data_IF_014841525651
#
_entry.id   IF_014841525651
#
_cell.length_a   1.000
_cell.length_b   1.000
_cell.length_c   1.000
_cell.angle_alpha   90.00
_cell.angle_beta   90.00
_cell.angle_gamma   90.00
#
_symmetry.space_group_name_H-M   'P 1'
#
loop_
_entity.id
_entity.type
_entity.pdbx_description
1 polymer ?
#
# COMPACT_ATOMS: atom_id res chain seq x y z
N UNK A 1 -6.92 -22.49 -50.38
CA UNK A 1 -6.19 -21.47 -49.61
C UNK A 1 -4.73 -22.00 -49.57
N UNK A 2 -3.62 -21.47 -50.05
CA UNK A 2 -2.44 -21.99 -50.41
C UNK A 2 -1.65 -21.31 -49.35
N UNK A 3 -1.27 -22.74 -48.77
CA UNK A 3 -0.70 -22.51 -47.84
C UNK A 3 1.34 -22.60 -48.14
N UNK A 4 1.84 -21.53 -48.23
CA UNK A 4 3.45 -22.20 -48.75
C UNK A 4 3.85 -22.24 -47.13
N UNK A 5 4.82 -23.92 -47.30
CA UNK A 5 5.53 -24.22 -46.69
C UNK A 5 7.04 -23.82 -46.75
N UNK A 6 7.35 -22.88 -46.29
CA UNK A 6 8.74 -22.72 -46.43
C UNK A 6 9.84 -23.75 -46.00
N UNK A 7 10.45 -24.58 -46.54
CA UNK A 7 11.31 -25.58 -46.16
C UNK A 7 12.49 -25.22 -45.84
N UNK A 8 12.98 -24.94 -44.78
CA UNK A 8 14.14 -24.98 -43.86
C UNK A 8 14.20 -24.95 -42.59
N UNK A 9 14.21 -25.84 -42.10
CA UNK A 9 14.42 -25.64 -40.42
C UNK A 9 13.67 -24.73 -39.44
N UNK A 10 12.85 -24.07 -40.00
CA UNK A 10 12.67 -22.78 -38.94
C UNK A 10 11.14 -23.22 -38.50
N UNK A 11 10.52 -24.03 -38.65
CA UNK A 11 9.28 -23.93 -37.71
C UNK A 11 8.20 -22.90 -38.14
N UNK A 12 8.44 -22.37 -39.47
CA UNK A 12 7.57 -21.00 -40.01
C UNK A 12 6.15 -21.15 -40.20
N UNK A 13 5.34 -21.00 -40.21
CA UNK A 13 4.09 -21.23 -41.49
C UNK A 13 3.47 -19.86 -41.54
N UNK A 14 3.24 -19.25 -43.14
CA UNK A 14 2.62 -18.27 -43.28
C UNK A 14 1.23 -18.03 -43.83
N UNK A 15 0.44 -17.56 -42.88
CA UNK A 15 -1.19 -17.79 -43.48
C UNK A 15 -1.40 -16.30 -43.17
N UNK A 16 -2.22 -15.81 -44.09
CA UNK A 16 -2.83 -14.39 -44.82
C UNK A 16 -1.51 -13.54 -43.87
N UNK A 17 -0.76 -13.57 -44.67
CA UNK A 17 0.40 -12.59 -44.54
C UNK A 17 0.80 -12.75 -42.97
N UNK A 18 0.95 -13.12 -42.13
CA UNK A 18 1.18 -13.50 -40.67
C UNK A 18 2.07 -14.65 -40.35
N UNK A 19 2.91 -14.88 -39.89
CA UNK A 19 3.95 -16.05 -39.47
C UNK A 19 3.12 -16.59 -38.52
N UNK A 20 3.22 -18.07 -38.25
CA UNK A 20 3.29 -18.96 -37.22
C UNK A 20 4.69 -19.50 -36.84
N UNK A 21 4.63 -20.01 -35.86
CA UNK A 21 5.47 -21.14 -35.03
C UNK A 21 4.82 -22.19 -34.99
N UNK A 22 5.08 -23.60 -35.37
CA UNK A 22 4.50 -24.70 -35.39
C UNK A 22 5.86 -25.68 -35.85
N UNK A 23 5.09 -26.32 -33.97
CA UNK A 23 6.81 -27.36 -33.57
C UNK A 23 6.03 -28.68 -33.48
N UNK A 24 6.30 -30.26 -33.91
CA UNK A 24 5.55 -30.94 -33.77
C UNK A 24 5.65 -31.26 -32.02
N UNK A 25 4.72 -32.15 -31.72
CA UNK A 25 5.02 -32.37 -30.15
C UNK A 25 6.24 -33.93 -30.54
N UNK A 26 7.02 -34.08 -29.59
CA UNK A 26 8.00 -35.43 -29.82
C UNK A 26 7.34 -36.39 -29.49
N UNK A 27 7.14 -37.66 -30.06
CA UNK A 27 6.48 -38.97 -30.10
C UNK A 27 6.11 -39.45 -28.52
N UNK A 28 7.76 -39.63 -28.06
CA UNK A 28 7.51 -40.05 -26.47
C UNK A 28 6.69 -39.14 -25.56
N UNK A 29 6.56 -37.89 -25.69
CA UNK A 29 5.67 -37.03 -25.48
C UNK A 29 4.35 -37.02 -25.71
N UNK A 30 4.03 -37.71 -26.80
CA UNK A 30 2.50 -37.41 -27.43
C UNK A 30 1.34 -37.44 -25.85
N UNK A 31 1.81 -38.65 -25.41
CA UNK A 31 0.55 -39.32 -24.44
C UNK A 31 0.41 -37.95 -23.03
N UNK A 32 1.28 -37.14 -23.14
CA UNK A 32 0.99 -36.12 -22.25
C UNK A 32 0.49 -34.86 -22.56
N UNK A 33 -0.01 -34.67 -23.84
CA UNK A 33 -0.53 -33.44 -24.96
C UNK A 33 -1.68 -34.02 -25.41
N UNK A 34 -2.65 -33.07 -25.62
CA UNK A 34 -4.39 -33.55 -25.98
C UNK A 34 -3.91 -32.90 -27.72
N UNK A 35 -2.35 -32.54 -28.14
CA UNK A 35 -2.10 -31.76 -29.30
C UNK A 35 -0.75 -32.60 -30.05
N UNK A 36 -1.11 -32.86 -30.91
CA UNK A 36 0.28 -33.28 -32.06
C UNK A 36 1.42 -32.03 -32.46
N UNK A 37 0.60 -30.90 -32.16
CA UNK A 37 1.67 -29.76 -32.75
C UNK A 37 1.49 -28.30 -31.87
N UNK A 38 2.31 -27.75 -31.56
CA UNK A 38 2.42 -26.95 -31.01
C UNK A 38 2.35 -25.54 -32.02
N UNK A 39 1.04 -24.57 -32.23
CA UNK A 39 1.31 -23.79 -33.15
C UNK A 39 1.01 -22.33 -32.30
N UNK A 40 2.01 -21.39 -32.89
CA UNK A 40 1.64 -20.18 -31.50
C UNK A 40 1.78 -19.02 -33.52
N UNK A 41 0.99 -18.52 -32.83
CA UNK A 41 0.99 -17.07 -33.34
C UNK A 41 2.23 -15.88 -33.50
N UNK A 42 3.41 -15.63 -33.98
CA UNK A 42 4.18 -14.80 -33.99
C UNK A 42 3.71 -13.24 -34.39
N UNK A 43 2.51 -13.12 -34.44
CA UNK A 43 2.38 -11.49 -35.16
C UNK A 43 3.03 -10.72 -35.44
N UNK A 44 3.97 -10.96 -36.48
CA UNK A 44 4.60 -10.56 -37.69
C UNK A 44 4.65 -10.34 -38.67
N UNK A 45 4.31 -10.18 -39.66
CA UNK A 45 4.58 -10.37 -41.41
C UNK A 45 5.90 -10.43 -41.13
N UNK A 46 7.27 -9.33 -40.73
CA UNK A 46 8.74 -9.65 -41.23
C UNK A 46 9.21 -11.33 -40.97
N UNK A 47 9.36 -11.84 -42.18
CA UNK A 47 10.20 -13.11 -42.14
C UNK A 47 11.51 -12.95 -41.28
N UNK A 48 12.54 -12.00 -41.09
CA UNK A 48 13.63 -12.00 -39.94
C UNK A 48 12.71 -11.58 -38.43
N UNK A 49 12.46 -11.14 -38.12
CA UNK A 49 11.43 -11.16 -37.12
C UNK A 49 10.96 -12.63 -36.79
N UNK A 50 10.26 -13.27 -37.77
CA UNK A 50 9.71 -14.05 -37.30
C UNK A 50 10.65 -15.28 -37.30
N UNK A 51 11.95 -15.21 -38.16
CA UNK A 51 13.04 -16.81 -37.53
C UNK A 51 14.00 -15.98 -36.30
N UNK A 52 13.87 -15.14 -35.87
CA UNK A 52 14.58 -14.75 -34.92
C UNK A 52 13.46 -15.26 -33.57
N UNK A 53 12.13 -15.15 -33.70
CA UNK A 53 11.07 -15.38 -32.60
C UNK A 53 10.41 -17.11 -32.72
N UNK A 54 11.04 -17.54 -33.42
CA UNK A 54 10.84 -18.86 -33.69
C UNK A 54 12.19 -20.08 -32.96
N UNK A 55 13.12 -18.94 -33.30
CA UNK A 55 14.47 -19.91 -32.32
C UNK A 55 14.03 -19.71 -31.16
N UNK A 56 14.07 -18.35 -30.44
CA UNK A 56 13.99 -18.23 -29.16
C UNK A 56 12.66 -19.56 -28.56
N UNK A 57 11.56 -19.73 -29.30
CA UNK A 57 10.48 -20.59 -29.23
C UNK A 57 11.12 -22.09 -29.16
N UNK A 58 11.62 -22.65 -30.39
CA UNK A 58 11.96 -23.85 -30.10
C UNK A 58 13.71 -24.31 -29.26
N UNK A 59 13.96 -23.11 -28.71
CA UNK A 59 14.85 -23.43 -27.58
C UNK A 59 14.05 -23.52 -26.14
N UNK A 60 12.98 -23.20 -26.07
CA UNK A 60 12.56 -22.62 -24.90
C UNK A 60 11.30 -24.72 -24.87
N UNK A 61 11.37 -24.74 -26.09
CA UNK A 61 10.28 -25.71 -26.07
C UNK A 61 11.05 -26.87 -26.12
N UNK A 62 12.15 -26.95 -26.39
CA UNK A 62 12.73 -27.67 -26.32
C UNK A 62 13.66 -28.46 -24.86
N UNK A 63 13.92 -27.55 -23.92
CA UNK A 63 14.21 -27.33 -22.92
C UNK A 63 13.36 -27.88 -22.09
N UNK A 64 11.83 -27.33 -22.21
CA UNK A 64 10.42 -27.81 -21.45
C UNK A 64 10.43 -29.60 -21.83
N UNK A 65 10.42 -29.85 -23.57
CA UNK A 65 10.40 -31.08 -23.36
C UNK A 65 11.77 -31.87 -22.76
N UNK A 66 12.79 -31.58 -22.69
CA UNK A 66 14.19 -32.08 -21.88
C UNK A 66 13.57 -32.31 -20.29
N UNK A 67 13.05 -31.50 -19.78
CA UNK A 67 12.94 -31.27 -18.60
C UNK A 67 11.50 -32.57 -18.29
N UNK A 68 10.98 -32.70 -18.85
CA UNK A 68 9.38 -33.28 -19.18
C UNK A 68 10.47 -35.10 -19.15
N UNK A 69 11.36 -35.38 -20.35
CA UNK A 69 12.13 -36.46 -20.18
C UNK A 69 12.51 -36.71 -19.10
N UNK A 70 13.59 -36.18 -18.12
CA UNK A 70 13.79 -35.86 -16.95
C UNK A 70 13.27 -36.58 -15.80
N UNK A 71 12.20 -35.82 -16.00
CA UNK A 71 10.72 -36.20 -14.80
C UNK A 71 10.72 -37.72 -15.10
N UNK A 72 10.58 -38.65 -16.51
CA UNK A 72 10.22 -40.17 -16.41
C UNK A 72 11.25 -40.88 -16.14
N UNK A 73 12.46 -40.63 -16.19
CA UNK A 73 13.73 -41.46 -15.95
C UNK A 73 13.68 -41.52 -14.02
N UNK A 74 13.26 -42.75 -13.58
CA UNK A 74 13.99 -42.67 -12.39
C UNK A 74 15.24 -42.98 -12.15
N UNK A 75 15.66 -42.58 -10.77
CA UNK A 75 17.07 -41.85 -10.58
C UNK A 75 18.24 -43.04 -10.67
N UNK A 76 17.65 -44.54 -10.39
CA UNK A 76 18.00 -46.04 -11.30
C UNK A 76 18.77 -45.29 -12.28
N UNK A 77 17.64 -45.40 -13.59
CA UNK A 77 17.85 -45.50 -14.93
C UNK A 77 18.61 -44.00 -15.39
N UNK A 78 19.31 -43.43 -14.78
CA UNK A 78 19.93 -42.30 -14.86
C UNK A 78 21.31 -42.33 -14.30
N UNK A 79 21.91 -43.63 -13.20
CA UNK A 79 23.09 -44.20 -13.10
C UNK A 79 23.34 -43.00 -11.86
N UNK A 80 22.05 -42.40 -11.02
CA UNK A 80 22.40 -41.28 -9.80
C UNK A 80 22.31 -42.27 -8.73
N UNK A 81 23.05 -43.09 -8.15
CA UNK A 81 23.15 -43.67 -6.98
C UNK A 81 22.90 -42.70 -5.73
N UNK A 82 21.70 -42.53 -5.47
CA UNK A 82 21.52 -42.01 -4.42
C UNK A 82 22.58 -42.85 -3.17
N UNK A 83 23.53 -41.94 -2.73
CA UNK A 83 24.42 -42.88 -1.27
C UNK A 83 23.05 -43.08 -0.66
N UNK A 84 22.82 -44.56 0.10
CA UNK A 84 21.30 -44.43 0.68
C UNK A 84 21.78 -44.99 2.18
N UNK A 85 21.65 -43.50 2.59
CA UNK A 85 21.76 -43.29 3.40
C UNK A 85 20.90 -41.46 4.27
N UNK A 86 20.29 -41.83 3.15
CA UNK A 86 19.03 -40.50 3.58
C UNK A 86 17.11 -41.29 3.16
N UNK A 87 17.56 -42.45 4.18
CA UNK A 87 16.26 -43.05 4.59
C UNK A 87 15.86 -41.81 5.43
N UNK A 88 15.38 -41.16 4.89
CA UNK A 88 13.86 -40.03 5.47
C UNK A 88 13.46 -39.61 4.15
N UNK A 89 12.47 -39.69 3.34
CA UNK A 89 11.66 -38.93 2.68
C UNK A 89 12.19 -37.81 3.37
N UNK A 90 12.52 -36.53 3.14
CA UNK A 90 11.80 -35.41 4.16
C UNK A 90 10.55 -35.23 4.42
N UNK A 91 10.46 -35.31 6.16
CA UNK A 91 9.13 -35.10 6.76
C UNK A 91 8.85 -33.79 6.64
N UNK A 92 7.60 -33.27 5.40
CA UNK A 92 7.08 -32.47 5.27
C UNK A 92 7.40 -31.54 6.03
N UNK A 93 8.23 -30.64 5.60
CA UNK A 93 9.07 -29.48 6.52
C UNK A 93 7.90 -29.10 7.24
N UNK A 94 7.65 -29.10 8.94
CA UNK A 94 6.40 -28.59 9.78
C UNK A 94 6.63 -27.49 9.87
N UNK A 95 7.17 -26.68 8.82
CA UNK A 95 7.11 -25.04 8.84
C UNK A 95 5.97 -24.23 8.68
N UNK A 96 5.60 -24.25 9.91
CA UNK A 96 3.76 -23.44 10.13
C UNK A 96 4.01 -21.90 9.97
N UNK A 97 2.74 -21.41 9.53
CA UNK A 97 1.98 -20.18 9.59
C UNK A 97 2.48 -19.36 11.38
N UNK A 98 3.00 -20.17 11.76
CA UNK A 98 3.22 -19.52 13.03
C UNK A 98 4.81 -19.17 13.02
N UNK A 99 5.51 -19.89 12.35
CA UNK A 99 7.36 -19.99 12.13
C UNK A 99 7.78 -19.03 10.68
N UNK A 100 6.40 -19.17 10.11
CA UNK A 100 7.00 -17.50 8.78
C UNK A 100 6.71 -16.40 9.75
N UNK A 101 5.23 -16.56 10.45
CA UNK A 101 5.28 -14.63 11.25
C UNK A 101 6.62 -14.34 12.12
N UNK A 102 7.13 -15.48 12.90
CA UNK A 102 8.32 -15.25 13.51
C UNK A 102 9.49 -14.50 11.97
N UNK A 103 9.63 -15.81 11.58
CA UNK A 103 10.62 -15.54 10.41
C UNK A 103 10.28 -13.64 9.40
N UNK A 104 9.03 -13.67 9.27
CA UNK A 104 8.80 -12.21 8.80
C UNK A 104 8.71 -11.48 9.94
N UNK A 105 8.82 -10.87 11.41
CA UNK A 105 9.00 -10.33 12.17
C UNK A 105 10.76 -10.13 12.47
N UNK A 106 11.53 -11.15 12.14
CA UNK A 106 12.58 -11.05 12.37
C UNK A 106 13.68 -10.00 11.42
N UNK A 107 12.96 -10.82 9.76
CA UNK A 107 13.39 -9.92 8.95
C UNK A 107 13.06 -8.29 8.23
N UNK A 108 11.45 -8.05 8.63
CA UNK A 108 11.14 -7.38 8.57
C UNK A 108 10.29 -6.38 9.32
N UNK A 109 10.45 -6.97 10.49
CA UNK A 109 10.00 -5.95 11.91
C UNK A 109 10.89 -4.89 12.40
N UNK A 110 11.99 -5.07 11.90
CA UNK A 110 13.08 -3.84 12.64
C UNK A 110 12.80 -2.81 12.25
N UNK A 111 12.53 -1.13 13.38
CA UNK A 111 11.77 -0.25 12.87
C UNK A 111 10.85 -0.11 12.82
N UNK A 112 9.70 -0.97 12.55
CA UNK A 112 8.42 -1.11 12.54
C UNK A 112 7.57 -0.86 13.23
N UNK A 113 6.46 -0.01 12.84
CA UNK A 113 5.51 0.31 14.60
C UNK A 113 4.74 -0.33 14.90
N UNK A 114 4.20 -0.72 15.72
CA UNK A 114 3.32 -1.50 16.35
C UNK A 114 2.17 -2.40 15.30
N UNK A 115 1.21 -1.38 14.88
CA UNK A 115 0.43 -1.36 14.09
C UNK A 115 0.96 -2.41 12.82
N UNK A 116 2.01 -2.89 12.45
CA UNK A 116 2.65 -3.75 11.99
C UNK A 116 2.46 -5.21 12.30
N UNK A 117 2.84 -4.94 13.20
CA UNK A 117 2.78 -5.99 14.19
C UNK A 117 1.40 -6.85 14.72
N UNK A 118 1.02 -5.54 15.32
CA UNK A 118 -0.97 -6.66 15.14
C UNK A 118 -1.59 -6.98 13.96
N UNK A 119 -1.33 -6.13 12.54
CA UNK A 119 -1.77 -6.54 11.33
C UNK A 119 -1.60 -8.00 10.99
N UNK A 120 -0.38 -8.48 10.84
CA UNK A 120 0.25 -9.38 11.08
C UNK A 120 0.00 -10.64 12.16
N UNK A 121 0.04 -10.38 13.10
CA UNK A 121 -0.66 -11.42 14.13
C UNK A 121 -2.20 -11.40 13.70
N UNK A 122 -3.00 -10.77 13.47
CA UNK A 122 -4.49 -10.82 13.45
C UNK A 122 -4.70 -11.21 12.27
N UNK A 123 -3.94 -11.54 10.79
CA UNK A 123 -4.20 -11.91 9.96
C UNK A 123 -3.87 -13.40 10.03
N UNK A 124 -2.59 -13.79 10.85
CA UNK A 124 -2.63 -15.29 10.59
C UNK A 124 -3.47 -15.64 11.88
N UNK A 125 -4.15 -15.13 12.63
CA UNK A 125 -5.01 -15.69 13.37
C UNK A 125 -6.46 -15.86 12.91
N UNK A 126 -6.88 -14.41 11.85
CA UNK A 126 -8.29 -14.92 11.12
C UNK A 126 -8.16 -15.80 10.20
N UNK A 127 -6.48 -16.66 9.83
CA UNK A 127 -6.26 -17.84 8.69
C UNK A 127 -6.37 -18.83 9.57
N UNK A 128 -5.63 -19.24 10.73
CA UNK A 128 -5.79 -20.45 11.81
C UNK A 128 -7.66 -20.57 12.38
N UNK A 129 -8.12 -19.73 12.13
CA UNK A 129 -9.55 -19.80 12.96
C UNK A 129 -10.74 -20.87 12.31
N UNK A 130 -10.52 -21.02 10.03
CA UNK A 130 -10.64 -21.27 9.38
C UNK A 130 -10.02 -22.46 8.65
N UNK A 131 -8.88 -22.31 8.50
CA UNK A 131 -8.16 -23.27 8.05
C UNK A 131 -7.55 -24.68 8.75
N UNK A 132 -7.55 -25.97 7.85
CA UNK A 132 -7.52 -26.98 8.33
C UNK A 132 -5.91 -27.42 8.69
N UNK A 133 -5.29 -26.61 8.05
CA UNK A 133 -3.90 -26.73 8.76
C UNK A 133 -2.56 -25.79 8.86
N UNK A 134 -1.76 -25.74 9.88
CA UNK A 134 -0.79 -24.77 10.02
C UNK A 134 0.38 -25.06 8.95
N UNK A 135 0.54 -25.79 8.37
CA UNK A 135 1.98 -25.87 7.59
C UNK A 135 1.43 -25.18 6.04
N UNK A 136 2.67 -24.50 5.83
CA UNK A 136 2.92 -23.22 4.62
C UNK A 136 3.04 -24.53 3.08
N UNK A 137 3.14 -25.13 3.31
CA UNK A 137 3.41 -25.95 2.24
C UNK A 137 2.11 -26.93 1.36
N UNK A 138 1.17 -27.02 3.07
CA UNK A 138 0.08 -28.09 3.00
C UNK A 138 -1.30 -27.00 2.43
N UNK A 139 -1.42 -25.89 2.51
CA UNK A 139 -1.94 -25.03 1.61
C UNK A 139 -2.71 -24.80 0.71
N UNK A 140 -3.71 -25.17 0.72
CA UNK A 140 -4.47 -25.53 -1.10
C UNK A 140 -5.18 -24.05 -1.43
N UNK A 141 -5.91 -24.33 -2.61
CA UNK A 141 -6.98 -23.16 -2.74
C UNK A 141 -7.92 -22.97 -2.78
N UNK A 142 -8.71 -23.67 -1.98
CA UNK A 142 -9.45 -24.12 -0.59
C UNK A 142 -9.38 -23.16 0.22
N UNK A 143 -8.59 -23.10 0.73
CA UNK A 143 -7.99 -22.62 2.44
C UNK A 143 -8.08 -20.81 1.60
N UNK A 144 -7.40 -20.63 1.25
CA UNK A 144 -7.57 -19.15 0.32
C UNK A 144 -9.28 -18.72 0.32
N UNK A 145 -9.90 -19.16 -0.58
CA UNK A 145 -11.38 -19.35 -0.73
C UNK A 145 -12.28 -19.22 0.21
N UNK A 146 -11.98 -20.40 1.60
CA UNK A 146 -12.80 -20.21 2.69
C UNK A 146 -11.96 -19.14 3.82
N UNK A 147 -10.98 -18.75 3.27
CA UNK A 147 -10.45 -17.58 4.19
C UNK A 147 -10.94 -16.21 3.92
N UNK A 148 -11.51 -15.99 2.44
CA UNK A 148 -11.89 -14.69 2.01
C UNK A 148 -13.23 -14.91 2.62
N UNK A 149 -14.23 -16.07 2.15
CA UNK A 149 -15.30 -16.25 3.07
C UNK A 149 -15.64 -15.92 4.55
N UNK A 150 -15.03 -16.15 5.52
CA UNK A 150 -14.66 -16.22 6.72
C UNK A 150 -14.59 -14.84 7.13
N UNK A 151 -13.62 -13.80 5.72
CA UNK A 151 -13.48 -12.48 6.34
C UNK A 151 -14.33 -11.77 6.13
N UNK A 152 -15.16 -11.64 5.33
CA UNK A 152 -16.54 -11.54 4.48
C UNK A 152 -17.72 -11.32 5.18
N UNK A 153 -17.65 -13.20 6.27
CA UNK A 153 -18.77 -13.48 7.09
C UNK A 153 -18.38 -12.59 8.89
N UNK A 154 -17.67 -11.99 8.54
CA UNK A 154 -17.10 -11.57 10.08
C UNK A 154 -16.91 -9.86 9.11
N UNK A 155 -18.09 -9.40 8.49
CA UNK A 155 -18.69 -8.09 8.01
C UNK A 155 -17.32 -6.97 7.58
N UNK A 156 -16.31 -7.99 7.35
CA UNK A 156 -14.62 -7.24 6.75
C UNK A 156 -14.94 -6.54 5.56
N UNK A 157 -15.17 -5.30 5.28
CA UNK A 157 -14.98 -4.57 3.92
C UNK A 157 -13.64 -5.28 2.75
N UNK A 158 -13.73 -5.38 1.67
CA UNK A 158 -13.31 -5.50 0.61
C UNK A 158 -12.14 -4.69 0.71
N UNK A 159 -11.80 -4.29 0.93
CA UNK A 159 -10.50 -3.00 1.36
C UNK A 159 -9.75 -3.78 2.27
N UNK A 160 -10.55 -4.14 3.58
CA UNK A 160 -9.57 -4.66 4.62
C UNK A 160 -9.78 -6.38 4.44
N UNK A 161 -9.92 -6.56 3.48
CA UNK A 161 -9.95 -7.94 3.51
C UNK A 161 -8.98 -8.03 2.05
N UNK A 162 -8.66 -7.58 1.18
CA UNK A 162 -7.37 -6.63 0.69
C UNK A 162 -6.31 -6.91 1.43
N UNK A 163 -6.20 -6.02 2.79
CA UNK A 163 -5.18 -6.18 3.43
C UNK A 163 -4.92 -6.99 4.01
N UNK A 164 -5.68 -7.61 4.93
CA UNK A 164 -5.13 -8.95 5.33
C UNK A 164 -4.97 -9.72 4.56
N UNK A 165 -4.71 -9.90 3.05
CA UNK A 165 -4.42 -10.83 2.42
C UNK A 165 -3.01 -10.74 1.40
N UNK A 166 -3.46 -9.22 1.62
CA UNK A 166 -1.48 -8.84 1.42
C UNK A 166 -0.48 -8.69 2.35
N UNK A 167 -0.87 -8.96 3.57
CA UNK A 167 -0.12 -9.09 5.26
C UNK A 167 0.10 -11.11 4.81
N UNK A 168 -0.83 -11.91 4.75
CA UNK A 168 -0.61 -13.26 4.67
C UNK A 168 0.22 -14.06 3.33
N UNK A 169 0.24 -13.29 2.20
CA UNK A 169 1.06 -13.06 1.18
C UNK A 169 2.34 -12.62 0.79
N UNK A 170 2.29 -11.76 2.12
CA UNK A 170 3.87 -11.05 2.23
C UNK A 170 4.68 -12.13 3.26
N UNK A 171 3.83 -12.61 4.13
CA UNK A 171 4.36 -13.38 4.89
C UNK A 171 4.69 -14.85 4.54
N UNK A 172 3.73 -15.65 3.63
CA UNK A 172 4.26 -16.75 2.94
C UNK A 172 5.02 -17.06 1.89
N UNK A 173 5.06 -15.54 1.01
CA UNK A 173 6.05 -15.03 0.24
C UNK A 173 7.61 -15.51 0.89
N UNK A 174 7.86 -14.39 1.84
CA UNK A 174 9.19 -14.79 2.63
C UNK A 174 9.37 -16.07 3.11
N UNK A 175 8.68 -17.05 3.42
CA UNK A 175 8.69 -17.96 3.89
C UNK A 175 9.49 -19.01 3.02
N UNK A 176 8.59 -18.94 1.85
CA UNK A 176 9.01 -19.63 0.38
C UNK A 176 10.69 -19.52 0.24
N UNK A 177 10.86 -17.86 0.31
CA UNK A 177 11.94 -17.85 -0.47
C UNK A 177 12.83 -17.85 0.26
N UNK A 178 12.72 -17.66 1.75
CA UNK A 178 14.39 -18.11 2.90
C UNK A 178 14.07 -19.28 3.11
N UNK A 179 13.18 -20.21 3.30
CA UNK A 179 13.61 -21.38 3.49
C UNK A 179 13.27 -22.31 2.31
N UNK A 180 13.65 -21.59 1.28
CA UNK A 180 13.26 -22.75 0.23
C UNK A 180 12.39 -23.77 -0.05
N UNK A 181 11.28 -23.49 0.29
CA UNK A 181 9.91 -24.13 0.54
C UNK A 181 9.46 -24.34 -0.80
N UNK A 182 8.85 -25.98 -1.35
CA UNK A 182 8.41 -26.19 -2.84
C UNK A 182 6.98 -26.00 -2.97
N UNK A 183 6.14 -25.19 -2.83
CA UNK A 183 5.27 -24.83 -2.87
C UNK A 183 4.59 -23.51 -3.78
N UNK A 184 3.48 -22.98 -4.01
CA UNK A 184 2.91 -21.89 -4.50
C UNK A 184 1.79 -21.17 -3.62
N UNK A 185 2.57 -19.95 -3.12
CA UNK A 185 1.19 -19.30 -2.55
C UNK A 185 0.11 -18.96 -3.15
N UNK A 186 -1.05 -20.01 -2.50
CA UNK A 186 -1.88 -19.79 -2.99
C UNK A 186 -2.86 -18.82 -2.54
N UNK A 187 -2.71 -18.15 -1.92
CA UNK A 187 -3.17 -16.51 -1.10
C UNK A 187 -2.94 -15.33 -2.13
N UNK A 188 -2.01 -15.69 -3.14
CA UNK A 188 -1.47 -14.88 -4.22
C UNK A 188 -2.05 -14.35 -5.27
N UNK A 189 -3.02 -14.90 -5.66
CA UNK A 189 -3.79 -15.13 -6.82
C UNK A 189 -5.45 -15.36 -6.30
N UNK A 190 -5.61 -15.23 -5.39
CA UNK A 190 -7.44 -14.93 -4.92
C UNK A 190 -8.03 -14.16 -5.23
N UNK A 191 -8.99 -14.16 -5.96
CA UNK A 191 -9.42 -13.25 -6.13
C UNK A 191 -10.51 -12.63 -5.05
N UNK A 192 -10.56 -11.11 -4.93
CA UNK A 192 -11.11 -10.71 -3.89
C UNK A 192 -12.53 -9.29 -4.10
N UNK A 193 -13.38 -9.79 -4.29
CA UNK A 193 -14.28 -8.47 -5.06
C UNK A 193 -14.41 -7.01 -4.82
N UNK A 194 -14.40 -6.18 -5.13
CA UNK A 194 -14.41 -4.78 -5.13
C UNK A 194 -15.98 -4.61 -4.63
N UNK A 195 -16.02 -3.44 -3.59
CA UNK A 195 -17.26 -3.01 -2.95
C UNK A 195 -17.44 -1.79 -4.15
N UNK A 196 -18.82 -1.82 -4.48
CA UNK A 196 -19.21 -0.62 -5.28
C UNK A 196 -19.17 0.53 -4.74
N UNK A 197 -19.09 0.61 -3.54
CA UNK A 197 -19.18 2.01 -2.40
C UNK A 197 -18.20 2.17 -1.16
N UNK A 198 -17.10 2.06 -2.54
CA UNK A 198 -15.76 3.08 -1.16
C UNK A 198 -16.50 4.71 -0.72
N UNK A 199 -16.98 4.45 0.15
CA UNK A 199 -17.92 5.93 1.09
C UNK A 199 -16.62 6.78 0.43
N UNK A 200 -16.45 7.79 -0.19
CA UNK A 200 -15.61 8.40 -0.33
C UNK A 200 -15.91 9.67 0.87
N UNK A 201 -14.68 10.25 1.49
CA UNK A 201 -14.66 11.20 2.96
C UNK A 201 -15.15 11.88 1.88
N UNK A 202 -16.37 12.95 2.94
CA UNK A 202 -16.77 14.43 2.04
C UNK A 202 -15.95 15.55 2.82
N UNK A 203 -15.74 16.59 2.35
CA UNK A 203 -15.11 17.98 3.01
C UNK A 203 -16.25 18.35 3.55
N UNK A 204 -15.89 18.99 4.88
CA UNK A 204 -16.46 19.86 5.71
C UNK A 204 -17.04 21.19 4.41
N UNK A 205 -18.10 21.29 5.06
CA UNK A 205 -19.03 22.81 4.15
C UNK A 205 -18.28 23.67 4.63
N UNK A 206 -18.00 24.61 3.96
CA UNK A 206 -17.52 26.08 4.43
C UNK A 206 -18.27 26.55 5.68
N UNK A 207 -19.35 26.51 5.53
CA UNK A 207 -20.33 26.63 6.48
C UNK A 207 -20.28 26.36 7.78
N UNK A 208 -20.06 25.31 7.79
CA UNK A 208 -19.92 24.38 8.83
C UNK A 208 -18.59 24.71 9.80
N UNK A 209 -17.65 24.49 8.21
CA UNK A 209 -15.89 25.13 8.93
C UNK A 209 -15.75 26.59 10.05
N UNK A 210 -16.83 27.72 9.54
CA UNK A 210 -16.79 28.64 10.08
C UNK A 210 -17.24 28.61 11.58
N UNK A 211 -18.29 28.15 11.53
CA UNK A 211 -19.40 27.55 13.20
C UNK A 211 -18.65 27.03 13.46
N UNK A 212 -17.54 25.76 13.19
CA UNK A 212 -16.69 24.66 14.08
C UNK A 212 -15.41 25.86 14.98
N UNK A 213 -14.80 26.73 13.80
CA UNK A 213 -14.02 27.48 14.20
C UNK A 213 -13.98 28.30 15.36
N UNK A 214 -15.44 29.22 15.16
CA UNK A 214 -15.80 29.89 15.65
C UNK A 214 -16.06 29.58 17.13
N UNK A 215 -16.56 28.13 17.41
CA UNK A 215 -17.12 27.37 18.74
C UNK A 215 -15.80 27.26 19.21
N UNK A 216 -14.72 26.57 18.63
CA UNK A 216 -13.65 26.51 19.05
C UNK A 216 -13.01 27.67 19.85
N UNK A 217 -12.85 28.46 19.19
CA UNK A 217 -12.18 30.05 19.69
C UNK A 217 -13.25 30.28 21.05
N UNK A 218 -15.00 30.11 20.86
CA UNK A 218 -15.51 30.14 22.56
C UNK A 218 -14.97 29.63 23.88
N UNK A 219 -14.83 28.12 23.09
CA UNK A 219 -14.64 27.02 24.09
C UNK A 219 -13.35 27.09 24.42
N UNK A 220 -12.88 27.23 24.04
CA UNK A 220 -10.96 27.40 24.23
C UNK A 220 -10.17 26.74 24.97
N UNK A 221 -9.92 25.42 24.71
CA UNK A 221 -9.70 24.14 25.38
C UNK A 221 -8.18 23.69 24.56
N UNK A 222 -8.13 22.55 25.02
CA UNK A 222 -6.82 21.78 24.23
C UNK A 222 -7.72 20.72 23.25
N UNK A 223 -8.85 20.61 22.83
CA UNK A 223 -9.19 19.81 21.74
C UNK A 223 -9.55 20.63 20.69
N UNK A 224 -10.06 21.77 21.11
CA UNK A 224 -10.30 22.95 20.59
C UNK A 224 -9.11 23.37 19.83
N UNK A 225 -7.95 23.55 20.25
CA UNK A 225 -6.98 24.29 20.02
C UNK A 225 -6.37 23.23 18.94
N UNK A 226 -6.50 21.50 19.26
CA UNK A 226 -6.11 20.79 18.04
C UNK A 226 -6.53 20.83 16.73
N UNK A 227 -8.19 20.91 17.14
CA UNK A 227 -9.23 20.77 15.78
C UNK A 227 -8.92 22.20 15.36
N UNK A 228 -9.09 23.35 15.54
CA UNK A 228 -8.70 24.66 14.90
C UNK A 228 -7.19 24.49 14.26
N UNK A 229 -6.36 24.36 15.13
CA UNK A 229 -4.87 24.12 14.39
C UNK A 229 -5.43 23.28 12.96
N UNK A 230 -5.73 22.15 13.09
CA UNK A 230 -6.07 20.89 11.46
C UNK A 230 -7.11 21.81 10.30
N UNK A 231 -7.72 22.12 11.10
CA UNK A 231 -8.86 22.88 10.31
C UNK A 231 -8.35 24.30 9.11
N UNK A 232 -7.60 24.85 9.53
CA UNK A 232 -6.24 25.78 8.57
C UNK A 232 -5.17 25.00 7.85
N UNK A 233 -4.68 23.79 8.78
CA UNK A 233 -3.44 23.51 8.54
C UNK A 233 -3.59 22.37 7.28
N UNK A 234 -4.96 21.78 7.64
CA UNK A 234 -5.11 20.27 6.74
C UNK A 234 -3.82 19.33 7.13
N UNK A 235 -2.97 19.56 8.28
CA UNK A 235 -2.34 18.45 8.58
C UNK A 235 -3.42 17.11 8.98
N UNK A 236 -1.83 16.11 9.14
CA UNK A 236 -2.51 14.61 9.36
C UNK A 236 -2.83 14.59 11.30
N UNK A 237 -4.02 14.08 11.58
CA UNK A 237 -4.13 14.11 13.04
C UNK A 237 -3.22 13.84 14.10
N UNK A 238 -2.28 12.50 13.60
CA UNK A 238 -1.09 12.29 14.22
C UNK A 238 -0.11 12.85 13.87
N UNK A 239 0.17 14.02 13.21
CA UNK A 239 1.18 14.90 12.85
C UNK A 239 0.99 16.07 13.63
N UNK A 240 -0.66 16.24 13.50
CA UNK A 240 -0.80 17.60 14.97
C UNK A 240 -0.90 17.10 16.11
N UNK A 241 -1.22 16.16 16.92
CA UNK A 241 -0.89 15.76 18.13
C UNK A 241 0.04 15.77 18.29
N UNK A 242 1.05 15.06 17.18
CA UNK A 242 2.40 14.54 18.31
C UNK A 242 3.56 15.80 17.76
N UNK A 243 2.98 17.32 17.87
CA UNK A 243 3.95 18.35 17.76
C UNK A 243 4.43 18.72 19.28
N UNK A 244 6.26 19.03 18.98
CA UNK A 244 6.88 20.09 19.91
C UNK A 244 6.27 21.78 19.97
N UNK A 245 5.93 21.97 20.89
CA UNK A 245 5.98 23.72 21.49
C UNK A 245 7.15 24.07 20.64
N UNK A 246 8.44 23.53 20.50
CA UNK A 246 9.59 24.27 19.82
C UNK A 246 8.93 24.69 18.10
N UNK A 247 8.27 23.73 17.61
CA UNK A 247 8.40 23.75 16.21
C UNK A 247 7.09 24.74 15.47
N UNK A 248 6.55 25.08 16.72
CA UNK A 248 5.65 26.14 16.71
C UNK A 248 6.31 27.30 16.36
N UNK A 249 6.31 28.04 15.44
CA UNK A 249 7.47 29.39 15.32
C UNK A 249 6.68 30.47 14.75
N UNK A 250 5.68 31.55 15.78
CA UNK A 250 4.47 32.35 15.71
C UNK A 250 5.21 33.77 15.32
N UNK A 251 6.90 33.88 16.01
CA UNK A 251 7.12 34.73 15.99
C UNK A 251 8.28 35.35 14.93
N UNK A 252 7.99 34.88 13.61
CA UNK A 252 8.47 35.16 12.32
C UNK A 252 7.75 35.75 11.61
N UNK A 253 8.21 36.41 10.24
CA UNK A 253 7.58 37.18 9.55
C UNK A 253 6.11 36.35 9.21
N UNK A 254 6.64 35.27 8.56
CA UNK A 254 5.27 34.12 8.24
C UNK A 254 5.83 33.45 9.66
N UNK A 255 4.34 33.22 10.31
CA UNK A 255 4.08 32.34 11.28
C UNK A 255 3.85 30.67 10.70
N UNK A 256 4.44 29.74 11.47
CA UNK A 256 4.44 28.43 10.70
C UNK A 256 4.51 27.30 11.44
N UNK A 257 4.41 26.05 10.95
CA UNK A 257 4.89 24.76 11.64
C UNK A 257 6.09 24.08 11.22
N UNK A 258 7.58 23.99 11.65
CA UNK A 258 8.49 23.06 11.29
C UNK A 258 8.05 21.58 11.61
N UNK A 259 7.19 21.03 10.38
CA UNK A 259 6.80 19.64 10.61
C UNK A 259 8.16 18.59 10.30
N UNK A 260 8.50 17.97 11.46
CA UNK A 260 9.64 17.30 11.67
C UNK A 260 9.75 15.79 12.38
N UNK A 261 10.34 14.51 11.34
CA UNK A 261 9.95 13.79 12.45
C UNK A 261 10.47 14.28 13.67
N UNK A 262 9.83 13.13 14.69
CA UNK A 262 10.38 13.06 16.37
C UNK A 262 10.39 11.54 16.63
N UNK A 263 11.40 11.16 17.76
CA UNK A 263 11.32 9.90 18.40
C UNK A 263 10.19 9.49 18.64
N UNK A 264 9.30 10.16 19.30
CA UNK A 264 8.17 9.36 19.43
C UNK A 264 6.84 10.21 18.47
N UNK A 265 6.97 10.54 17.43
CA UNK A 265 6.34 11.14 15.79
C UNK A 265 7.07 10.50 14.72
N UNK A 266 7.16 9.62 14.18
CA UNK A 266 7.54 9.68 12.35
C UNK A 266 6.38 10.10 11.69
N UNK A 267 7.12 10.26 10.63
CA UNK A 267 6.29 10.92 9.42
C UNK A 267 5.51 9.91 8.57
N UNK A 268 4.94 10.17 7.80
CA UNK A 268 4.23 8.94 7.09
C UNK A 268 5.08 8.22 5.56
N UNK A 269 5.59 9.52 5.29
CA UNK A 269 6.44 9.90 4.00
C UNK A 269 7.79 10.87 3.79
N UNK A 270 8.36 10.64 3.23
CA UNK A 270 9.53 11.89 3.29
C UNK A 270 8.91 13.62 3.08
N UNK A 271 8.01 13.21 1.87
CA UNK A 271 7.23 14.38 1.97
C UNK A 271 6.19 14.97 2.86
N UNK A 272 6.37 14.31 4.08
CA UNK A 272 5.58 14.85 4.82
C UNK A 272 6.33 16.04 5.90
N UNK A 273 7.73 16.02 5.52
CA UNK A 273 8.37 16.95 6.49
C UNK A 273 8.25 18.43 5.33
N UNK A 274 7.64 19.23 5.88
CA UNK A 274 7.33 20.67 5.74
C UNK A 274 7.02 21.92 6.34
N UNK A 275 7.52 22.86 5.95
CA UNK A 275 7.09 24.30 6.65
C UNK A 275 5.18 24.53 6.29
N UNK A 276 4.81 24.80 7.47
CA UNK A 276 3.55 24.91 7.44
C UNK A 276 2.93 26.09 7.61
N UNK A 277 2.42 27.03 7.00
CA UNK A 277 1.75 28.42 7.12
C UNK A 277 0.81 27.98 8.17
N UNK A 278 0.51 28.96 9.07
CA UNK A 278 -0.23 29.15 9.79
C UNK A 278 -1.34 30.78 10.19
N UNK A 279 -2.33 30.77 9.95
CA UNK A 279 -3.40 31.66 9.42
C UNK A 279 -4.48 31.16 10.48
N UNK A 280 -5.34 32.50 10.41
CA UNK A 280 -6.96 32.17 10.81
C UNK A 280 -7.03 31.40 12.16
N UNK A 281 -7.62 30.67 12.59
CA UNK A 281 -7.63 30.13 13.50
C UNK A 281 -6.48 28.85 14.00
N UNK A 282 -5.93 28.57 13.35
CA UNK A 282 -4.80 27.83 13.33
C UNK A 282 -3.31 28.76 13.97
N UNK A 283 -3.38 30.23 13.57
CA UNK A 283 -2.72 31.05 14.23
C UNK A 283 -3.01 31.31 15.51
N UNK A 284 -4.49 31.26 15.61
CA UNK A 284 -4.96 31.65 17.40
C UNK A 284 -4.55 30.81 18.03
N UNK A 285 -4.86 28.96 17.67
CA UNK A 285 -4.67 27.97 18.19
C UNK A 285 -2.41 27.56 18.72
N UNK A 286 -2.11 28.14 17.54
CA UNK A 286 -0.92 28.05 17.93
C UNK A 286 -0.39 29.25 18.77
N UNK A 287 -0.96 30.30 18.82
CA UNK A 287 -0.61 31.17 19.82
C UNK A 287 -0.98 31.06 21.82
N UNK A 288 -2.08 30.47 21.23
CA UNK A 288 -2.60 29.66 22.70
C UNK A 288 -1.47 28.02 23.36
N UNK A 289 -1.00 27.33 22.35
CA UNK A 289 -0.45 26.29 22.63
C UNK A 289 1.49 26.82 23.03
N UNK A 290 1.32 28.21 22.13
CA UNK A 290 2.75 28.65 23.08
C UNK A 290 2.88 29.32 24.46
N UNK A 291 1.68 29.73 24.91
CA UNK A 291 1.34 30.67 26.54
C UNK A 291 1.42 29.22 27.23
N UNK A 292 1.18 28.03 27.05
CA UNK A 292 1.03 26.74 27.73
C UNK A 292 2.79 26.00 27.97
N UNK A 293 3.14 26.52 29.17
CA UNK A 293 4.27 25.98 29.52
C UNK A 293 4.74 24.57 29.40
N UNK A 294 4.56 24.11 28.33
CA UNK A 294 4.73 22.42 28.30
C UNK A 294 5.67 22.13 26.68
N UNK A 295 6.36 20.60 27.31
CA UNK A 295 6.94 20.07 26.09
C UNK A 295 6.53 19.79 24.68
N UNK A 296 5.34 19.66 25.34
CA UNK A 296 4.31 19.06 23.65
C UNK A 296 3.39 19.69 23.69
N UNK A 297 2.62 20.08 22.49
CA UNK A 297 1.66 20.76 22.30
C UNK A 297 0.36 20.15 22.56
N UNK A 298 0.00 18.64 22.75
CA UNK A 298 -1.09 18.15 23.17
C UNK A 298 -0.69 16.71 23.86
N UNK A 299 0.32 16.88 25.32
CA UNK A 299 0.61 16.26 26.15
C UNK A 299 -0.01 15.20 26.47
N UNK A 300 -1.53 15.19 27.16
CA UNK A 300 -2.23 14.01 26.96
C UNK A 300 -2.28 13.06 25.73
N UNK A 301 -2.09 13.38 24.89
CA UNK A 301 -2.18 12.32 23.66
C UNK A 301 -0.63 11.65 23.17
N UNK A 302 0.50 12.51 24.12
CA UNK A 302 1.76 11.71 23.98
C UNK A 302 2.14 10.80 24.93
N UNK A 303 3.05 9.82 24.88
CA UNK A 303 4.33 9.35 25.85
C UNK A 303 5.27 9.88 25.27
N UNK A 304 6.12 9.05 25.96
CA UNK A 304 7.72 9.36 25.56
C UNK A 304 7.99 8.60 24.61
N UNK A 305 7.02 7.44 23.94
CA UNK A 305 8.00 6.81 23.32
C UNK A 305 6.77 6.53 21.75
N UNK A 306 5.51 6.80 21.94
CA UNK A 306 4.35 7.02 20.72
C UNK A 306 3.16 7.95 20.79
N UNK A 307 2.71 8.55 19.60
CA UNK A 307 1.39 9.26 19.99
C UNK A 307 0.29 8.31 19.70
N UNK A 308 -0.80 8.87 20.77
CA UNK A 308 -1.88 8.05 20.34
C UNK A 308 -3.22 9.14 19.58
N UNK A 309 -2.82 9.06 18.66
CA UNK A 309 -3.93 9.55 17.50
C UNK A 309 -5.21 9.19 17.66
N UNK A 310 -5.42 7.67 17.98
CA UNK A 310 -6.53 7.38 18.49
C UNK A 310 -7.24 8.00 19.30
N UNK A 311 -7.20 8.06 20.42
CA UNK A 311 -7.79 8.73 21.72
C UNK A 311 -8.53 9.82 21.36
N UNK A 312 -7.43 10.75 20.50
CA UNK A 312 -7.92 12.15 19.98
C UNK A 312 -9.02 12.10 18.84
N UNK A 313 -8.69 11.26 18.02
CA UNK A 313 -9.58 10.62 16.77
C UNK A 313 -10.85 10.28 17.50
N UNK A 314 -10.94 9.68 18.71
CA UNK A 314 -12.41 9.40 19.15
C UNK A 314 -13.20 10.54 19.79
N UNK A 315 -12.05 11.29 20.45
CA UNK A 315 -12.39 12.65 21.40
C UNK A 315 -13.33 13.43 20.02
N UNK A 316 -12.56 14.10 19.23
CA UNK A 316 -12.53 14.75 18.20
C UNK A 316 -13.88 14.74 17.38
N UNK A 317 -13.77 13.20 16.77
CA UNK A 317 -14.99 13.13 16.18
C UNK A 317 -16.01 12.42 16.67
N UNK A 318 -16.62 11.94 18.06
CA UNK A 318 -17.62 12.07 19.23
C UNK A 318 -17.93 13.67 19.06
N UNK A 319 -17.06 14.78 19.22
CA UNK A 319 -17.60 16.30 19.31
C UNK A 319 -18.31 16.77 18.12
N UNK A 320 -17.72 16.18 16.90
CA UNK A 320 -17.82 16.90 15.52
C UNK A 320 -18.95 16.55 14.74
N UNK A 321 -19.31 14.78 15.36
CA UNK A 321 -20.58 13.91 15.03
C UNK A 321 -22.02 14.77 14.78
N UNK A 322 -22.35 15.59 15.67
CA UNK A 322 -23.65 16.51 15.19
C UNK A 322 -23.10 18.14 14.65
N UNK A 323 -21.94 18.75 14.44
CA UNK A 323 -21.43 19.56 13.79
C UNK A 323 -21.53 19.21 12.51
N UNK A 324 -21.04 18.35 12.08
CA UNK A 324 -21.04 18.48 10.62
C UNK A 324 -21.86 17.35 9.73
N UNK A 325 -21.92 17.33 7.98
CA UNK A 325 -22.95 16.23 7.44
C UNK A 325 -22.11 14.60 8.03
N UNK A 326 -22.77 13.65 7.71
CA UNK A 326 -22.72 12.39 8.12
C UNK A 326 -21.81 11.85 7.44
N UNK A 327 -20.74 11.08 7.29
CA UNK A 327 -19.65 10.91 6.75
C UNK A 327 -18.28 11.46 6.86
N UNK A 328 -18.51 13.06 7.57
CA UNK A 328 -17.21 13.88 8.07
C UNK A 328 -16.63 13.43 9.45
N UNK A 329 -15.49 13.58 9.22
CA UNK A 329 -14.59 13.30 10.21
C UNK A 329 -13.19 14.13 10.11
N UNK A 330 -12.77 14.20 11.70
CA UNK A 330 -11.52 15.30 11.76
C UNK A 330 -10.56 15.36 10.07
N UNK A 331 -10.63 13.94 9.75
CA UNK A 331 -9.58 13.92 8.45
C UNK A 331 -10.28 14.53 7.51
N UNK A 332 -11.46 14.71 7.00
CA UNK A 332 -12.32 15.74 6.49
C UNK A 332 -11.87 17.09 6.53
N UNK A 333 -11.35 17.92 7.03
CA UNK A 333 -10.55 18.82 7.16
C UNK A 333 -9.58 19.02 6.27
N UNK A 334 -8.94 18.22 6.45
CA UNK A 334 -7.40 17.91 4.90
C UNK A 334 -8.55 18.12 3.28
N UNK A 335 -9.44 17.17 3.20
CA UNK A 335 -10.14 17.52 1.97
C UNK A 335 -10.51 19.31 1.90
N UNK A 336 -11.00 19.45 3.28
CA UNK A 336 -11.98 20.84 2.75
C UNK A 336 -10.55 21.92 2.54
N UNK A 337 -9.05 21.58 3.22
CA UNK A 337 -8.07 22.75 2.90
C UNK A 337 -8.15 22.18 1.42
N UNK A 338 -7.95 21.25 0.82
CA UNK A 338 -8.02 20.95 -0.94
C UNK A 338 -8.82 21.43 -1.49
N UNK A 339 -9.42 21.50 -1.57
CA UNK A 339 -11.09 22.28 -1.73
C UNK A 339 -10.94 24.07 -2.01
N UNK A 340 -10.75 24.18 -0.83
CA UNK A 340 -10.44 25.93 -0.57
C UNK A 340 -9.44 26.21 -1.64
N UNK A 341 -8.09 25.63 -1.34
CA UNK A 341 -7.20 26.13 -2.26
C UNK A 341 -7.14 25.67 -3.46
N UNK A 342 -8.00 24.84 -4.28
CA UNK A 342 -8.52 24.95 -5.99
C UNK A 342 -9.58 26.21 -6.03
N UNK A 343 -10.59 26.62 -5.28
CA UNK A 343 -11.59 27.40 -5.26
C UNK A 343 -10.84 29.20 -5.73
N UNK A 344 -9.45 29.24 -4.96
CA UNK A 344 -8.76 30.51 -5.45
C UNK A 344 -7.76 29.92 -6.52
N UNK A 345 -7.73 28.95 -7.03
CA UNK A 345 -6.74 28.40 -8.37
C UNK A 345 -5.69 28.52 -8.11
N UNK A 346 -5.44 28.03 -6.55
CA UNK A 346 -3.96 27.74 -6.04
C UNK A 346 -3.33 26.18 -7.45
N UNK A 347 -2.11 26.59 -7.90
CA UNK A 347 -1.68 25.51 -8.54
C UNK A 347 -1.67 24.23 -7.58
N UNK A 348 -1.60 23.40 -8.44
CA UNK A 348 -1.70 21.80 -7.64
C UNK A 348 -0.46 21.62 -7.07
N UNK A 349 0.78 22.00 -7.57
CA UNK A 349 2.11 21.51 -6.75
C UNK A 349 2.31 22.03 -5.37
N UNK A 350 1.76 23.19 -5.55
CA UNK A 350 1.88 24.27 -3.86
C UNK A 350 0.33 23.65 -3.53
N UNK A 351 -0.30 23.35 -3.64
CA UNK A 351 -1.73 22.85 -2.98
C UNK A 351 -0.87 21.44 -2.28
N UNK A 352 -0.02 20.65 -2.85
CA UNK A 352 0.32 19.48 -2.75
C UNK A 352 1.61 19.31 -1.57
N UNK A 353 2.16 20.81 -2.09
CA UNK A 353 3.04 20.82 -0.96
C UNK A 353 2.58 21.75 0.00
N UNK A 354 1.63 21.98 0.54
CA UNK A 354 1.07 22.86 1.34
C UNK A 354 0.77 21.91 2.40
N UNK A 355 -0.35 20.42 1.53
CA UNK A 355 -0.82 19.81 2.29
C UNK A 355 0.59 18.22 2.79
N UNK A 356 1.18 18.39 2.23
CA UNK A 356 2.31 17.13 2.40
C UNK A 356 1.57 15.99 1.27
N UNK A 357 1.16 15.90 0.26
CA UNK A 357 1.08 14.97 -0.81
C UNK A 357 1.61 15.01 -1.71
N UNK A 358 2.17 13.58 -2.54
CA UNK A 358 3.01 13.14 -3.35
C UNK A 358 2.33 13.64 -4.53
N UNK A 359 3.26 14.97 -5.07
CA UNK A 359 3.06 15.00 -6.84
C UNK A 359 3.58 13.64 -7.64
N UNK A 360 2.58 13.56 -8.27
CA UNK A 360 3.25 12.35 -9.48
C UNK A 360 4.02 13.41 -10.77
N UNK A 361 5.04 13.04 -10.89
CA UNK A 361 6.48 13.96 -12.09
C UNK A 361 7.84 13.71 -11.60
N UNK A 362 8.46 13.96 -12.40
CA UNK A 362 10.04 12.93 -12.23
C UNK A 362 10.77 14.83 -12.26
N UNK A 363 9.84 15.91 -12.45
CA UNK A 363 10.35 17.40 -12.41
C UNK A 363 10.39 17.85 -10.86
N UNK A 364 9.05 16.87 -10.26
CA UNK A 364 8.80 17.82 -8.62
C UNK A 364 9.96 16.86 -7.83
N UNK A 365 11.06 16.14 -8.34
CA UNK A 365 12.13 15.82 -7.33
C UNK A 365 12.57 16.76 -7.42
N UNK A 366 13.68 17.53 -8.17
CA UNK A 366 14.36 18.39 -8.57
C UNK A 366 14.26 19.70 -7.91
N UNK A 367 14.93 20.65 -7.24
CA UNK A 367 14.61 22.12 -6.07
C UNK A 367 14.39 21.56 -4.85
N UNK A 368 14.54 22.87 -3.69
CA UNK A 368 14.55 22.72 -2.62
C UNK A 368 13.02 22.77 -2.23
N UNK A 369 11.96 22.94 -3.25
CA UNK A 369 10.83 23.03 -3.11
C UNK A 369 9.78 24.31 -2.80
N UNK A 370 8.82 24.67 -2.42
CA UNK A 370 8.18 25.44 -2.25
C UNK A 370 8.98 26.91 -0.75
N UNK A 371 8.93 28.37 -1.48
CA UNK A 371 9.36 28.94 -0.11
C UNK A 371 8.13 29.19 0.27
N UNK A 372 8.12 29.66 2.08
CA UNK A 372 7.39 29.52 2.79
C UNK A 372 6.49 30.59 2.53
N UNK A 373 7.06 31.84 2.06
CA UNK A 373 6.23 32.76 1.76
C UNK A 373 5.02 32.51 0.67
N UNK A 374 5.55 31.76 -0.78
CA UNK A 374 5.11 31.33 -1.77
C UNK A 374 3.30 30.38 -0.72
N UNK A 375 3.91 29.60 -0.27
CA UNK A 375 2.54 28.90 0.78
C UNK A 375 1.90 29.31 1.40
N UNK A 376 2.25 30.50 1.98
CA UNK A 376 1.57 31.65 3.24
C UNK A 376 0.23 32.56 2.49
N UNK A 377 0.92 33.02 1.35
CA UNK A 377 0.17 33.77 0.21
C UNK A 377 -1.05 33.26 -0.45
N UNK A 378 -0.76 31.83 -1.17
CA UNK A 378 -1.96 31.02 -1.22
C UNK A 378 -2.80 30.41 0.24
N UNK A 379 -2.26 30.38 0.67
CA UNK A 379 -3.29 29.97 2.77
C UNK A 379 -4.12 31.03 3.13
N UNK A 380 -3.47 32.58 2.86
CA UNK A 380 -3.83 33.55 3.51
C UNK A 380 -5.42 34.00 2.82
N UNK A 381 -5.31 33.75 0.92
CA UNK A 381 -5.93 33.49 0.14
C UNK A 381 -7.70 32.78 0.95
N UNK A 382 -7.22 31.88 1.55
CA UNK A 382 -8.52 31.27 1.84
C UNK A 382 -8.60 31.54 3.56
N UNK A 383 -8.06 32.01 4.08
CA UNK A 383 -8.40 32.56 5.29
C UNK A 383 -9.81 33.28 5.65
N UNK A 384 -10.27 32.71 6.68
CA UNK A 384 -11.94 32.43 6.90
C UNK A 384 -11.82 33.83 8.18
N UNK A 385 -12.36 35.10 7.54
CA UNK A 385 -12.26 36.17 8.18
C UNK A 385 -13.81 36.18 9.56
N UNK A 386 -12.61 37.11 10.78
CA UNK A 386 -13.23 36.07 11.89
C UNK A 386 -12.99 34.96 12.45
N UNK A 387 -12.30 34.02 12.02
CA UNK A 387 -11.90 33.66 13.23
C UNK A 387 -10.16 33.18 14.08
N UNK A 388 -9.92 34.39 14.29
CA UNK A 388 -8.52 34.62 14.72
C UNK A 388 -8.61 35.57 15.34
N UNK A 389 -9.33 36.92 15.46
CA UNK A 389 -8.84 38.14 16.78
C UNK A 389 -9.84 38.03 17.53
#
# INVERSE_FOLDING_TARGET
MNQTVIQNKSYLICRNGTFYYSHRVPADLHKRFNKDRVIISLRTKSQDKALGSAKTLSDRLERYWDSLRLELFHSRELGLYTMSNISEKPKPSSFTIDDALKLYFELKGNGRRKTFFQLANRSVDYLKEVSSTTVVESFQPADATAFRAHLFQKGLSSASVRRIFSSIKSIINLAIKEQGLICRNVFASTFIPEDNASKKRLPIPIEALIAIQKECVKIDDENRWLLALISDTGMRLSEAVGLHVEDILINQSVPFIDLKPHPWRSLKTLGSQRQVPLIGSSYWAAKRLKQVNEKYAFPRYINESEVNSNSASAAINKWLKPRTPKGCVVHSFRHSLRDRLRLVECPSDIVDAIGGWTTSGIGQKYGAGYDLNVKYKWMKKIEVQGSGT
#
